data_IF_987470619278
#
_entry.id   IF_987470619278
#
_cell.length_a   1.000
_cell.length_b   1.000
_cell.length_c   1.000
_cell.angle_alpha   90.00
_cell.angle_beta   90.00
_cell.angle_gamma   90.00
#
_symmetry.space_group_name_H-M   'P 1'
#
loop_
_entity.id
_entity.type
_entity.pdbx_description
1 polymer ?
#
# COMPACT_ATOMS: atom_id res chain seq x y z
N UNK A 1 -7.90 6.46 -5.95
CA UNK A 1 -6.54 6.19 -6.07
C UNK A 1 -6.20 4.69 -7.02
N UNK A 2 -7.05 4.13 -6.36
CA UNK A 2 -6.70 2.37 -5.84
C UNK A 2 -7.42 1.74 -7.33
N UNK A 3 -8.36 2.19 -8.07
CA UNK A 3 -8.90 2.03 -9.14
C UNK A 3 -8.18 2.68 -10.22
N UNK A 4 -7.25 3.70 -10.17
CA UNK A 4 -6.48 4.25 -11.02
C UNK A 4 -5.20 3.14 -11.37
N UNK A 5 -4.53 3.12 -10.04
CA UNK A 5 -3.41 2.10 -10.01
C UNK A 5 -3.60 0.34 -10.68
N UNK A 6 -5.08 0.13 -10.31
CA UNK A 6 -5.62 -0.81 -11.29
C UNK A 6 -5.20 -1.41 -12.53
N UNK A 7 -4.76 -0.52 -13.17
CA UNK A 7 -4.57 -0.62 -14.62
C UNK A 7 -2.73 0.01 -14.88
N UNK A 8 -2.37 -0.03 -13.68
CA UNK A 8 -0.31 0.21 -13.70
C UNK A 8 0.39 -0.69 -13.29
N UNK A 9 -0.44 -1.64 -12.15
CA UNK A 9 0.27 -2.39 -11.18
C UNK A 9 -0.39 -3.82 -11.85
N UNK A 10 0.48 -4.78 -11.30
CA UNK A 10 0.26 -6.29 -10.96
C UNK A 10 -0.41 -6.97 -9.98
N UNK A 11 0.37 -5.87 -8.87
CA UNK A 11 -0.19 -6.51 -7.91
C UNK A 11 0.25 -5.45 -7.07
N UNK A 12 -0.83 -4.91 -5.43
CA UNK A 12 -0.57 -3.78 -4.58
C UNK A 12 -0.50 -4.53 -3.57
N UNK A 13 -0.34 -4.04 -2.22
CA UNK A 13 0.16 -4.27 -0.46
C UNK A 13 -0.28 -2.50 -0.38
N UNK A 14 -1.94 -3.02 0.67
CA UNK A 14 -2.43 -1.62 1.38
C UNK A 14 -1.71 -2.00 2.85
N UNK A 15 -1.08 -0.75 3.49
CA UNK A 15 -0.78 -0.96 4.90
C UNK A 15 -0.63 0.09 5.67
N UNK A 16 -0.47 0.40 6.91
CA UNK A 16 -0.38 1.27 7.74
C UNK A 16 0.58 2.07 7.85
N UNK A 17 1.00 3.31 7.67
CA UNK A 17 2.30 4.08 7.82
C UNK A 17 2.15 4.19 9.25
N UNK A 18 3.72 3.99 10.05
CA UNK A 18 3.55 3.80 11.30
C UNK A 18 3.85 5.40 11.66
N UNK A 19 4.27 7.09 10.75
CA UNK A 19 4.25 7.82 11.76
C UNK A 19 3.12 8.65 10.91
N UNK A 20 2.02 7.63 10.34
CA UNK A 20 0.54 8.55 10.05
C UNK A 20 -0.29 8.58 11.44
N UNK A 21 -0.76 9.53 11.79
CA UNK A 21 -1.65 9.51 13.00
C UNK A 21 -2.68 9.23 13.01
N UNK A 22 -4.01 10.34 13.22
CA UNK A 22 -5.16 10.21 13.54
C UNK A 22 -5.97 9.94 11.86
N UNK A 23 -5.01 10.08 10.89
CA UNK A 23 -4.95 10.17 9.09
C UNK A 23 -4.72 8.71 8.27
N UNK A 24 -4.81 7.72 9.33
CA UNK A 24 -5.00 6.20 8.99
C UNK A 24 -6.45 5.89 8.03
N UNK A 25 -6.54 4.53 7.18
CA UNK A 25 -7.48 3.83 6.54
C UNK A 25 -7.84 3.34 7.75
N UNK A 26 -9.53 3.48 7.84
CA UNK A 26 -10.23 2.73 8.02
C UNK A 26 -9.81 0.77 7.80
N UNK A 27 -9.21 -0.12 8.28
CA UNK A 27 -8.55 -1.42 7.10
C UNK A 27 -10.23 -2.09 7.44
N UNK A 28 -11.54 -1.87 8.11
CA UNK A 28 -12.50 -2.62 7.81
C UNK A 28 -13.23 -1.89 7.03
N UNK A 29 -12.98 -1.30 7.21
CA UNK A 29 -13.73 -0.63 5.66
C UNK A 29 -13.02 -0.44 4.22
N UNK A 30 -11.77 -0.69 4.51
CA UNK A 30 -10.92 -1.25 3.46
C UNK A 30 -11.05 -2.65 2.87
N UNK A 31 -10.74 -3.65 3.46
CA UNK A 31 -11.44 -4.69 3.74
C UNK A 31 -12.36 -5.29 2.89
N UNK A 32 -13.61 -4.92 3.24
CA UNK A 32 -14.82 -5.27 3.33
C UNK A 32 -15.04 -4.61 1.55
N UNK A 33 -14.50 -2.80 1.56
CA UNK A 33 -14.51 -2.55 -0.36
C UNK A 33 -13.72 -3.34 -0.69
N UNK A 34 -12.66 -4.17 -0.85
CA UNK A 34 -11.66 -4.46 -1.77
C UNK A 34 -12.65 -5.84 -2.25
N UNK A 35 -13.26 -6.73 -1.18
CA UNK A 35 -14.23 -8.07 -1.55
C UNK A 35 -15.73 -7.48 -1.77
N UNK A 36 -15.82 -6.27 -1.98
CA UNK A 36 -17.16 -6.12 -2.68
C UNK A 36 -17.55 -6.49 -4.69
N UNK A 37 -18.22 -7.43 -4.67
CA UNK A 37 -18.43 -7.46 -6.15
C UNK A 37 -18.67 -6.09 -6.98
N UNK A 38 -19.59 -5.25 -6.38
CA UNK A 38 -19.75 -4.37 -7.26
C UNK A 38 -18.74 -3.06 -6.92
N UNK A 39 -17.39 -3.14 -6.73
CA UNK A 39 -16.73 -2.49 -6.80
C UNK A 39 -16.22 -2.51 -8.48
N UNK A 40 -15.51 -1.42 -8.95
CA UNK A 40 -14.92 -1.35 -10.06
C UNK A 40 -14.33 -2.26 -10.51
N UNK A 41 -13.93 -3.15 -11.78
CA UNK A 41 -12.95 -4.13 -12.19
C UNK A 41 -11.70 -4.13 -11.78
N UNK A 42 -11.14 -4.55 -10.78
CA UNK A 42 -9.74 -4.76 -10.23
C UNK A 42 -8.88 -5.61 -11.69
N UNK A 43 -7.67 -5.16 -12.04
CA UNK A 43 -7.42 -6.00 -12.90
C UNK A 43 -5.88 -6.02 -12.21
N UNK A 44 -5.62 -5.08 -11.18
CA UNK A 44 -4.39 -5.91 -10.08
C UNK A 44 -5.31 -6.59 -8.93
N UNK A 45 -4.30 -7.48 -8.44
CA UNK A 45 -4.61 -8.22 -6.73
C UNK A 45 -4.33 -7.54 -6.07
N UNK A 46 -4.87 -6.93 -5.01
CA UNK A 46 -4.87 -6.42 -3.66
C UNK A 46 -5.15 -7.11 -2.39
N UNK A 47 -3.98 -7.17 -1.65
CA UNK A 47 -3.95 -7.62 -0.20
C UNK A 47 -3.62 -6.69 0.56
N UNK A 48 -4.18 -6.39 1.88
CA UNK A 48 -4.08 -5.48 2.94
C UNK A 48 -3.58 -6.54 4.31
N UNK A 49 -2.10 -5.56 3.90
CA UNK A 49 -1.10 -5.78 5.47
C UNK A 49 -0.84 -4.73 6.52
N UNK A 50 -1.72 -5.12 7.40
CA UNK A 50 -1.48 -3.55 8.07
C UNK A 50 0.17 -3.32 8.64
N UNK A 51 0.73 -4.43 9.67
CA UNK A 51 2.10 -4.54 9.57
C UNK A 51 3.29 -4.07 8.36
N UNK A 52 3.78 -2.55 8.89
CA UNK A 52 4.17 -2.08 7.63
C UNK A 52 5.49 -2.69 7.15
N UNK A 53 6.18 -3.45 7.70
CA UNK A 53 7.62 -3.84 7.50
C UNK A 53 7.25 -5.03 7.12
N UNK A 54 6.49 -5.85 7.55
CA UNK A 54 5.60 -6.91 6.44
C UNK A 54 5.00 -6.83 5.13
N UNK A 55 4.31 -5.61 4.87
CA UNK A 55 4.13 -4.97 4.01
C UNK A 55 5.15 -4.95 2.41
N UNK A 56 6.41 -3.99 3.65
CA UNK A 56 7.36 -3.51 2.60
C UNK A 56 8.47 -4.66 2.15
N UNK A 57 8.82 -5.76 2.87
CA UNK A 57 9.42 -7.04 2.89
C UNK A 57 8.58 -7.66 1.78
N UNK A 58 7.23 -8.02 1.56
CA UNK A 58 6.15 -9.23 0.92
C UNK A 58 5.89 -8.60 -0.65
N UNK A 59 6.03 -6.98 -0.14
CA UNK A 59 6.05 -6.48 -1.91
C UNK A 59 7.34 -6.46 -2.64
N UNK A 60 8.44 -6.47 -2.27
CA UNK A 60 9.67 -6.52 -2.54
C UNK A 60 9.57 -8.07 -3.23
N UNK A 61 8.87 -9.22 -2.89
CA UNK A 61 9.29 -10.86 -3.13
C UNK A 61 9.28 -10.58 -4.92
N UNK A 62 9.84 -10.91 -5.80
CA UNK A 62 9.35 -10.82 -7.09
C UNK A 62 9.40 -9.63 -7.52
N UNK A 63 9.22 -8.70 -7.43
CA UNK A 63 8.87 -7.41 -7.52
C UNK A 63 9.96 -6.95 -8.91
N UNK A 64 10.13 -6.59 -9.84
CA UNK A 64 10.61 -5.66 -10.77
C UNK A 64 11.12 -4.36 -10.82
N UNK A 65 9.72 -3.96 -10.33
CA UNK A 65 9.53 -2.63 -9.45
C UNK A 65 8.90 -2.30 -8.41
N UNK A 66 9.09 -1.59 -7.11
CA UNK A 66 8.26 -1.09 -6.33
C UNK A 66 7.97 0.18 -6.42
N UNK A 67 6.65 0.87 -6.62
CA UNK A 67 5.75 2.27 -6.53
C UNK A 67 5.31 1.88 -4.97
N UNK A 68 5.87 3.13 -4.63
CA UNK A 68 5.28 3.42 -2.67
C UNK A 68 4.63 4.12 -3.23
N UNK A 69 3.40 5.01 -2.36
CA UNK A 69 2.63 5.86 -2.93
C UNK A 69 1.19 5.95 -1.84
N UNK A 70 -0.05 7.15 -1.83
CA UNK A 70 -0.93 7.13 -0.72
C UNK A 70 -0.75 8.04 -0.10
N UNK A 71 0.40 8.57 0.22
CA UNK A 71 0.76 9.64 1.38
C UNK A 71 2.02 9.91 1.47
N UNK A 72 1.88 11.23 2.17
CA UNK A 72 3.28 11.32 2.20
C UNK A 72 4.49 10.92 3.74
N UNK A 73 3.45 10.10 4.60
CA UNK A 73 3.70 9.31 5.48
C UNK A 73 4.19 8.15 5.08
N UNK A 74 3.81 7.61 4.15
CA UNK A 74 4.11 6.18 3.72
C UNK A 74 5.54 6.49 2.55
N UNK A 75 5.72 7.15 2.03
CA UNK A 75 6.91 7.46 1.79
C UNK A 75 8.13 7.91 2.40
N UNK A 76 8.18 8.69 3.36
CA UNK A 76 8.66 9.08 4.39
C UNK A 76 9.08 7.82 4.98
N UNK A 77 8.41 7.16 5.70
CA UNK A 77 8.51 6.05 6.66
C UNK A 77 9.24 5.03 5.97
N UNK A 78 8.94 4.56 4.34
CA UNK A 78 10.23 3.40 3.35
C UNK A 78 11.15 4.46 3.30
N UNK A 79 11.06 5.37 2.95
CA UNK A 79 12.57 6.40 3.04
C UNK A 79 13.38 6.23 4.40
N UNK A 80 12.84 6.25 5.56
CA UNK A 80 13.62 6.08 6.75
C UNK A 80 13.93 4.11 6.96
N UNK A 81 13.05 3.67 6.50
CA UNK A 81 13.67 2.10 6.29
C UNK A 81 14.47 1.57 5.44
N UNK A 82 14.66 2.30 4.08
CA UNK A 82 15.75 2.51 3.11
C UNK A 82 16.96 2.88 3.40
N UNK A 83 17.32 3.40 4.66
CA UNK A 83 18.34 4.68 5.28
C UNK A 83 18.76 6.12 3.49
N UNK A 84 17.18 6.26 3.48
CA UNK A 84 17.13 7.05 2.53
C UNK A 84 16.47 8.43 2.95
N UNK A 85 16.11 8.80 3.57
CA UNK A 85 15.92 10.01 4.71
C UNK A 85 16.88 11.19 4.72
N UNK A 86 16.69 12.08 4.46
CA UNK A 86 17.46 13.12 4.74
C UNK A 86 18.13 13.73 5.76
N UNK A 87 19.54 13.51 5.71
CA UNK A 87 20.59 13.98 6.91
C UNK A 87 20.29 15.07 7.21
#
# INVERSE_FOLDING_TARGET
MLVRLDRAVDRGILTIAPSADTRKWDTEWLDRWLRDPGRPPARASWRLVPDFRQALAEVQVGAGTVLVTGSFHTVGDVMEVLGLSPV
#
